data_IF_939417036663
#
_entry.id   IF_939417036663
#
_cell.length_a   1.000
_cell.length_b   1.000
_cell.length_c   1.000
_cell.angle_alpha   90.00
_cell.angle_beta   90.00
_cell.angle_gamma   90.00
#
_symmetry.space_group_name_H-M   'P 1'
#
loop_
_entity.id
_entity.type
_entity.pdbx_description
1 polymer ?
#
# COMPACT_ATOMS: atom_id res chain seq x y z
N UNK A 1 -5.29 30.08 -8.59
CA UNK A 1 -5.61 28.84 -9.40
C UNK A 1 -7.51 29.25 -9.89
N UNK A 2 -7.32 28.91 -11.36
CA UNK A 2 -8.43 29.47 -11.52
C UNK A 2 -10.06 28.68 -11.44
N UNK A 3 -10.72 29.40 -10.86
CA UNK A 3 -12.31 28.69 -10.33
C UNK A 3 -12.61 27.26 -10.78
N UNK A 4 -12.52 27.47 -12.56
CA UNK A 4 -12.64 25.70 -13.06
C UNK A 4 -11.39 24.38 -12.56
N UNK A 5 -10.58 25.05 -11.76
CA UNK A 5 -9.16 24.20 -11.34
C UNK A 5 -9.53 23.81 -10.12
N UNK A 6 -9.96 24.70 -8.87
CA UNK A 6 -11.12 24.21 -7.66
C UNK A 6 -11.57 23.12 -7.69
N UNK A 7 -12.67 23.18 -8.93
CA UNK A 7 -13.93 22.56 -9.24
C UNK A 7 -12.83 21.10 -9.35
N UNK A 8 -11.73 21.01 -10.46
CA UNK A 8 -11.58 19.56 -10.43
C UNK A 8 -10.77 19.04 -9.35
N UNK A 9 -9.81 19.89 -8.84
CA UNK A 9 -8.95 19.08 -7.17
C UNK A 9 -10.28 18.91 -6.69
N UNK A 10 -11.23 19.69 -6.15
CA UNK A 10 -12.72 19.19 -5.64
C UNK A 10 -12.98 17.71 -5.95
N UNK A 11 -13.42 17.33 -6.89
CA UNK A 11 -14.00 16.05 -7.39
C UNK A 11 -13.18 15.28 -7.32
N UNK A 12 -12.19 15.39 -7.95
CA UNK A 12 -10.62 14.30 -7.62
C UNK A 12 -10.75 13.60 -6.08
N UNK A 13 -10.88 14.51 -5.11
CA UNK A 13 -10.43 14.37 -3.59
C UNK A 13 -12.12 14.04 -3.00
N UNK A 14 -12.95 13.94 -3.83
CA UNK A 14 -14.27 13.37 -3.01
C UNK A 14 -14.22 11.69 -3.43
N UNK A 15 -13.31 11.37 -4.55
CA UNK A 15 -13.68 10.38 -5.14
C UNK A 15 -12.12 9.68 -4.66
N UNK A 16 -11.02 10.34 -3.48
CA UNK A 16 -9.59 9.57 -3.60
C UNK A 16 -9.82 9.25 -2.04
N UNK A 17 -9.50 7.83 -2.28
CA UNK A 17 -9.49 6.81 -0.88
C UNK A 17 -8.61 6.19 -1.02
N UNK A 18 -7.59 6.11 -0.04
CA UNK A 18 -6.17 5.28 0.79
C UNK A 18 -6.07 4.62 1.76
N UNK A 19 -5.59 3.38 1.91
CA UNK A 19 -5.49 2.65 3.10
C UNK A 19 -4.69 2.90 3.64
N UNK A 20 -4.59 3.06 5.24
CA UNK A 20 -3.58 3.01 6.02
C UNK A 20 -3.13 1.58 6.58
N UNK A 21 -1.43 1.17 7.06
CA UNK A 21 -0.81 -0.27 7.07
C UNK A 21 -1.39 0.03 8.72
N UNK A 22 -1.84 -1.15 9.15
CA UNK A 22 -1.74 -1.24 10.84
C UNK A 22 0.31 -0.80 11.41
N UNK A 23 0.99 -1.50 10.61
CA UNK A 23 2.47 -1.53 11.10
C UNK A 23 2.62 -0.22 10.99
N UNK A 24 1.98 0.83 9.97
CA UNK A 24 3.07 1.78 10.05
C UNK A 24 2.76 3.14 11.32
N UNK A 25 1.84 2.28 12.33
CA UNK A 25 1.65 2.88 13.42
C UNK A 25 2.06 2.75 14.74
N UNK A 26 2.89 1.25 14.66
CA UNK A 26 3.55 0.24 15.38
C UNK A 26 5.30 1.12 15.62
N UNK A 27 6.07 0.88 16.07
CA UNK A 27 8.04 0.97 16.58
C UNK A 27 8.04 0.22 15.58
N UNK A 28 8.67 0.70 14.67
CA UNK A 28 9.66 -0.28 13.09
C UNK A 28 11.04 0.12 13.56
N UNK A 29 11.45 -0.34 12.69
CA UNK A 29 13.16 -0.49 13.10
C UNK A 29 14.01 -0.85 11.69
N UNK A 30 14.98 -0.92 11.45
CA UNK A 30 16.30 -2.13 10.72
C UNK A 30 16.41 -2.92 11.30
N UNK A 31 17.08 -3.85 10.41
CA UNK A 31 18.28 -4.95 10.92
C UNK A 31 18.96 -4.80 12.10
N UNK A 32 19.16 -3.52 11.92
CA UNK A 32 20.37 -2.88 12.92
C UNK A 32 20.04 -2.79 14.44
N UNK A 33 18.70 -2.20 14.39
CA UNK A 33 17.89 -1.82 15.28
C UNK A 33 16.83 -1.05 15.07
N UNK A 34 15.72 -0.44 16.26
CA UNK A 34 14.58 -0.16 16.84
C UNK A 34 14.53 1.13 17.78
N UNK A 35 14.44 2.06 17.44
CA UNK A 35 13.90 3.26 17.90
C UNK A 35 12.72 3.40 18.69
N UNK A 36 12.55 3.32 19.99
CA UNK A 36 11.35 3.24 20.46
C UNK A 36 10.82 4.39 20.86
N UNK A 37 9.39 5.16 20.06
CA UNK A 37 8.86 5.80 19.96
C UNK A 37 7.91 5.83 21.53
N UNK A 38 7.78 6.42 22.36
CA UNK A 38 6.40 6.16 22.99
C UNK A 38 5.32 6.07 22.93
N UNK A 39 5.07 7.03 21.76
CA UNK A 39 3.50 6.99 21.39
C UNK A 39 3.29 5.51 20.70
N UNK A 40 4.09 4.96 19.71
CA UNK A 40 3.74 4.51 18.77
C UNK A 40 2.90 3.03 19.59
N UNK A 41 2.02 2.62 18.60
CA UNK A 41 1.41 1.82 19.06
C UNK A 41 1.55 0.44 19.31
N UNK A 42 1.09 -0.05 20.12
CA UNK A 42 1.22 -1.78 20.54
C UNK A 42 0.18 -2.98 20.49
N UNK A 43 -0.93 -2.14 20.42
CA UNK A 43 -2.11 -3.20 21.03
C UNK A 43 -3.27 -3.03 19.31
N UNK A 44 -3.74 -3.92 18.34
CA UNK A 44 -4.65 -3.53 17.29
C UNK A 44 -5.61 -2.25 18.01
N UNK A 45 -6.06 -2.74 18.87
CA UNK A 45 -7.16 -0.89 19.48
C UNK A 45 -6.29 0.00 19.75
N UNK A 46 -5.00 0.16 19.45
CA UNK A 46 -4.57 1.66 19.68
C UNK A 46 -4.19 1.68 18.36
N UNK A 47 -3.98 0.91 17.24
CA UNK A 47 -3.48 1.21 16.37
C UNK A 47 -4.46 1.86 15.32
N UNK A 48 -5.95 0.87 15.36
CA UNK A 48 -7.58 1.23 15.10
C UNK A 48 -7.67 2.86 15.72
N UNK A 49 -7.05 3.47 16.59
CA UNK A 49 -7.00 4.89 17.51
C UNK A 49 -6.39 5.67 16.75
N UNK A 50 -5.39 4.89 16.50
CA UNK A 50 -4.00 6.16 15.71
C UNK A 50 -4.51 6.17 13.99
N UNK A 51 -4.83 5.28 13.18
CA UNK A 51 -5.65 5.06 12.31
C UNK A 51 -7.27 6.23 12.01
N UNK A 52 -7.84 5.87 12.95
CA UNK A 52 -8.82 6.84 13.22
C UNK A 52 -8.87 8.36 13.55
N UNK A 53 -7.81 8.57 13.98
CA UNK A 53 -7.15 10.02 14.32
C UNK A 53 -6.63 10.64 12.79
N UNK A 54 -5.96 9.98 11.92
CA UNK A 54 -5.75 10.36 10.88
C UNK A 54 -6.86 10.22 10.02
N UNK A 55 -7.71 9.91 10.07
CA UNK A 55 -9.19 9.66 9.09
C UNK A 55 -9.90 10.50 9.11
N UNK A 56 -10.39 10.77 10.47
CA UNK A 56 -11.22 12.02 11.01
C UNK A 56 -10.25 13.67 10.46
N UNK A 57 -8.95 13.59 10.38
CA UNK A 57 -8.43 14.97 10.07
C UNK A 57 -8.04 15.05 8.55
N UNK A 58 -8.18 13.91 7.72
CA UNK A 58 -8.19 13.98 6.16
C UNK A 58 -8.84 13.44 5.53
N UNK A 59 -10.01 12.77 6.09
CA UNK A 59 -11.12 12.66 5.06
C UNK A 59 -11.60 11.24 3.92
N UNK A 60 -9.59 10.71 3.87
CA UNK A 60 -9.87 9.81 3.25
C UNK A 60 -9.06 8.09 3.56
N UNK A 61 -8.82 8.33 4.02
CA UNK A 61 -8.59 7.04 4.86
C UNK A 61 -9.56 5.85 5.38
N UNK A 62 -10.72 5.60 4.78
CA UNK A 62 -11.51 4.49 5.49
C UNK A 62 -11.20 3.15 5.79
N UNK A 63 -9.71 2.32 5.27
CA UNK A 63 -9.57 1.01 5.71
C UNK A 63 -8.32 0.91 6.64
N UNK A 64 -7.93 0.27 7.42
CA UNK A 64 -6.85 -0.57 7.79
C UNK A 64 -6.39 -1.70 7.17
N UNK A 65 -5.33 -1.59 6.85
CA UNK A 65 -4.52 -3.06 6.44
C UNK A 65 -4.30 -3.77 7.21
N UNK A 66 -4.64 -4.88 7.44
CA UNK A 66 -4.44 -5.55 9.02
C UNK A 66 -3.46 -7.19 8.44
N UNK A 67 -2.46 -7.12 9.27
CA UNK A 67 -1.78 -7.98 8.98
C UNK A 67 -2.01 -9.39 9.97
N UNK A 68 -2.25 -10.41 9.76
CA UNK A 68 -3.06 -11.76 10.13
C UNK A 68 -2.35 -12.01 12.03
N UNK A 69 -1.18 -12.83 11.50
CA UNK A 69 -0.41 -12.60 13.22
C UNK A 69 0.46 -12.06 14.00
N UNK A 70 -0.32 -10.71 13.66
CA UNK A 70 0.24 -9.51 14.22
C UNK A 70 -1.54 -8.47 14.91
N UNK A 71 -2.22 -8.95 14.05
CA UNK A 71 -3.29 -7.92 14.49
C UNK A 71 -4.61 -9.15 14.42
N UNK A 72 -4.31 -9.99 14.28
CA UNK A 72 -5.36 -11.87 14.22
C UNK A 72 -4.65 -12.40 14.83
N UNK A 73 -4.16 -12.57 15.50
CA UNK A 73 -3.04 -13.88 15.76
C UNK A 73 -4.34 -15.28 16.08
N UNK A 74 -5.76 -14.61 17.04
CA UNK A 74 -6.54 -15.87 16.96
C UNK A 74 -7.74 -16.33 16.07
N UNK A 75 -6.97 -15.62 14.89
CA UNK A 75 -7.49 -15.82 13.64
C UNK A 75 -9.00 -15.39 13.57
N UNK A 76 -9.79 -16.01 12.96
CA UNK A 76 -11.21 -15.52 12.72
C UNK A 76 -12.19 -15.46 13.63
N UNK A 77 -11.35 -16.39 14.79
CA UNK A 77 -12.08 -15.74 16.50
C UNK A 77 -11.81 -14.89 17.03
N UNK A 78 -10.77 -13.79 16.26
CA UNK A 78 -10.84 -12.33 16.68
C UNK A 78 -11.52 -11.37 15.60
N UNK A 79 -12.11 -11.73 14.82
CA UNK A 79 -12.59 -10.61 13.93
C UNK A 79 -13.73 -9.97 14.96
N UNK A 80 -14.82 -10.42 15.73
CA UNK A 80 -15.60 -9.97 16.48
C UNK A 80 -15.45 -8.34 16.77
N UNK A 81 -13.78 -8.69 17.78
CA UNK A 81 -13.63 -7.41 17.87
C UNK A 81 -12.70 -6.10 17.29
N UNK A 82 -12.15 -6.71 15.66
CA UNK A 82 -11.85 -5.92 14.53
C UNK A 82 -12.82 -4.95 14.01
N UNK A 83 -14.40 -5.72 14.36
CA UNK A 83 -15.71 -5.40 14.16
C UNK A 83 -16.07 -4.23 14.90
N UNK A 84 -15.81 -4.12 16.26
CA UNK A 84 -16.00 -3.52 17.60
C UNK A 84 -15.39 -2.07 17.34
N UNK A 85 -13.63 -2.41 17.16
CA UNK A 85 -12.77 -1.22 17.08
C UNK A 85 -13.26 -0.63 15.67
N UNK A 86 -13.68 -1.11 14.47
CA UNK A 86 -14.00 -0.40 13.57
C UNK A 86 -15.00 0.35 13.18
N UNK A 87 -16.23 0.29 14.39
CA UNK A 87 -17.16 1.00 14.53
C UNK A 87 -16.78 2.16 15.95
N UNK A 88 -15.97 2.09 16.44
CA UNK A 88 -15.39 2.79 18.07
C UNK A 88 -14.01 3.81 16.83
N UNK A 89 -13.06 3.64 15.86
CA UNK A 89 -12.41 4.52 15.27
C UNK A 89 -12.72 5.38 14.24
N UNK A 90 -14.12 4.72 13.44
CA UNK A 90 -14.34 5.08 11.87
C UNK A 90 -13.80 4.59 11.21
N UNK A 91 -13.22 3.63 11.23
CA UNK A 91 -11.86 2.89 10.02
C UNK A 91 -12.47 1.34 9.91
N UNK A 92 -12.57 0.49 8.57
CA UNK A 92 -12.87 -0.37 8.62
C UNK A 92 -11.41 -0.87 8.14
N UNK A 93 -11.93 -2.69 8.87
CA UNK A 93 -10.85 -3.47 8.35
C UNK A 93 -10.59 -3.41 6.69
N UNK A 94 -9.80 -3.35 6.34
CA UNK A 94 -8.92 -3.21 4.47
C UNK A 94 -8.45 -4.24 4.33
N UNK A 95 -7.53 -4.46 3.30
CA UNK A 95 -6.80 -5.47 2.50
C UNK A 95 -6.27 -6.77 4.04
N UNK A 96 -6.56 -7.80 4.09
CA UNK A 96 -5.74 -8.33 4.66
C UNK A 96 -4.30 -9.79 4.19
N UNK A 97 -3.54 -9.02 5.30
CA UNK A 97 -1.86 -9.60 4.79
C UNK A 97 -1.59 -11.08 5.36
N UNK A 98 -1.40 -11.62 4.93
CA UNK A 98 -0.98 -13.17 5.20
C UNK A 98 0.85 -12.95 5.48
N UNK A 99 1.26 -13.25 6.83
CA UNK A 99 2.67 -13.12 7.21
C UNK A 99 3.14 -14.79 6.69
N UNK A 100 3.79 -14.72 5.74
CA UNK A 100 4.82 -16.32 5.34
C UNK A 100 6.32 -15.96 5.19
N UNK A 101 6.39 -14.58 6.25
CA UNK A 101 7.82 -14.70 6.28
C UNK A 101 8.71 -15.07 7.42
N UNK A 102 7.98 -14.80 8.87
CA UNK A 102 8.68 -14.51 10.24
C UNK A 102 8.96 -15.93 10.52
N UNK A 103 8.47 -17.10 10.40
CA UNK A 103 8.26 -18.33 11.09
C UNK A 103 9.23 -19.25 10.67
N UNK A 104 9.99 -19.51 11.82
CA UNK A 104 11.18 -20.83 11.60
C UNK A 104 10.88 -21.54 10.43
N UNK A 105 9.70 -22.16 10.76
CA UNK A 105 9.78 -23.37 9.56
C UNK A 105 9.87 -22.48 8.29
N UNK A 106 9.51 -21.36 7.54
CA UNK A 106 9.97 -20.75 6.26
C UNK A 106 11.34 -20.25 6.02
N UNK A 107 11.93 -20.66 7.06
CA UNK A 107 13.85 -20.10 6.49
C UNK A 107 13.96 -20.07 5.27
N UNK A 108 13.79 -21.11 4.35
CA UNK A 108 13.77 -21.96 3.31
C UNK A 108 12.61 -21.47 2.31
N UNK A 109 11.56 -21.14 2.33
CA UNK A 109 10.50 -20.31 1.88
C UNK A 109 9.31 -20.67 2.40
N UNK A 110 8.11 -20.15 1.88
CA UNK A 110 6.36 -21.01 2.34
C UNK A 110 5.74 -21.75 1.33
N UNK A 111 5.62 -20.67 0.02
CA UNK A 111 4.83 -21.74 -1.07
C UNK A 111 6.08 -22.13 -2.09
N UNK A 112 7.41 -21.41 -1.95
CA UNK A 112 8.65 -22.22 -2.96
C UNK A 112 9.72 -23.04 -2.32
N UNK A 113 9.05 -23.23 -0.53
CA UNK A 113 9.42 -24.20 0.36
C UNK A 113 9.75 -26.05 -0.68
N UNK A 114 11.05 -26.01 0.00
CA UNK A 114 11.20 -27.82 -0.90
C UNK A 114 10.22 -28.59 -0.08
N UNK A 115 10.26 -28.35 1.03
CA UNK A 115 9.53 -29.28 1.84
C UNK A 115 7.83 -29.54 1.42
N UNK A 116 7.00 -30.44 1.20
CA UNK A 116 5.72 -30.43 1.11
C UNK A 116 4.45 -30.36 1.60
N UNK A 117 4.93 -30.46 3.43
CA UNK A 117 4.24 -30.25 4.60
C UNK A 117 4.50 -28.55 5.14
N UNK A 118 5.76 -27.86 4.59
CA UNK A 118 5.58 -26.63 5.24
C UNK A 118 4.89 -25.93 3.87
N UNK A 119 4.63 -26.34 2.49
CA UNK A 119 4.22 -25.57 1.50
C UNK A 119 2.35 -25.72 1.86
N UNK A 120 2.28 -26.88 2.51
CA UNK A 120 0.59 -27.28 3.11
C UNK A 120 0.26 -26.05 4.35
N UNK A 121 1.38 -26.08 5.18
CA UNK A 121 0.95 -24.96 6.29
C UNK A 121 1.02 -23.56 5.54
N UNK A 122 1.63 -23.31 4.32
CA UNK A 122 1.67 -21.75 4.07
C UNK A 122 -0.10 -21.92 3.43
N UNK A 123 -0.44 -23.09 2.27
CA UNK A 123 -1.91 -22.90 1.75
C UNK A 123 -2.67 -22.80 3.09
N UNK A 124 -2.97 -23.42 3.78
CA UNK A 124 -3.46 -23.67 4.90
C UNK A 124 -3.56 -21.93 5.50
N UNK A 125 -2.55 -21.45 5.71
CA UNK A 125 -2.93 -19.95 6.21
C UNK A 125 -3.07 -19.06 5.33
N UNK A 126 -2.83 -19.01 3.65
CA UNK A 126 -3.36 -18.30 3.42
C UNK A 126 -5.32 -18.60 2.79
N UNK A 127 -5.35 -19.58 3.15
CA UNK A 127 -6.77 -20.48 3.31
C UNK A 127 -7.30 -19.53 4.17
N UNK A 128 -6.97 -19.64 5.63
CA UNK A 128 -7.58 -18.95 6.65
C UNK A 128 -7.47 -17.32 6.56
N UNK A 129 -6.27 -17.24 6.22
CA UNK A 129 -6.47 -15.57 5.89
C UNK A 129 -7.69 -15.01 5.20
N UNK A 130 -8.04 -15.88 4.06
CA UNK A 130 -9.38 -15.61 3.04
C UNK A 130 -10.61 -15.62 4.27
N UNK A 131 -10.81 -16.55 4.93
CA UNK A 131 -12.00 -17.07 6.02
C UNK A 131 -12.24 -15.73 6.70
N UNK A 132 -10.50 -14.91 7.50
CA UNK A 132 -10.27 -13.66 8.10
C UNK A 132 -11.06 -12.53 7.42
N UNK A 133 -10.52 -12.46 5.60
CA UNK A 133 -10.97 -11.78 5.48
C UNK A 133 -12.72 -11.87 5.05
N UNK A 134 -13.43 -12.92 4.42
CA UNK A 134 -14.75 -13.15 4.54
C UNK A 134 -15.37 -12.95 6.08
N UNK A 135 -14.73 -13.00 7.02
CA UNK A 135 -15.90 -12.65 8.49
C UNK A 135 -15.47 -10.96 8.53
N UNK A 136 -14.29 -10.23 7.81
CA UNK A 136 -14.53 -8.76 8.22
C UNK A 136 -15.13 -7.98 6.62
N UNK A 137 -15.65 -8.49 5.76
CA UNK A 137 -16.09 -8.54 4.67
C UNK A 137 -14.34 -7.27 3.89
N UNK A 138 -13.51 -7.47 3.99
CA UNK A 138 -12.57 -7.45 3.42
C UNK A 138 -12.51 -7.53 1.91
N UNK A 139 -11.95 -6.93 0.96
CA UNK A 139 -11.90 -7.59 -0.10
C UNK A 139 -10.96 -7.99 -0.56
N UNK A 140 -9.43 -7.66 -0.48
CA UNK A 140 -8.29 -7.46 -0.88
C UNK A 140 -7.60 -8.55 0.09
N UNK A 141 -6.75 -9.42 -0.41
CA UNK A 141 -5.90 -10.45 -0.28
C UNK A 141 -4.34 -10.20 -0.86
N UNK A 142 -3.96 -9.49 0.28
CA UNK A 142 -2.32 -8.89 -0.24
C UNK A 142 -1.71 -9.89 0.11
N UNK A 143 -0.70 -10.56 -1.05
CA UNK A 143 0.07 -11.51 -0.97
C UNK A 143 1.74 -11.13 -1.25
N UNK A 144 2.50 -10.93 -0.39
CA UNK A 144 3.99 -10.88 -0.45
C UNK A 144 4.96 -11.69 0.02
N UNK A 145 5.56 -12.62 -0.11
CA UNK A 145 6.35 -13.71 0.03
C UNK A 145 8.11 -13.27 -0.14
N UNK A 146 9.00 -13.80 1.18
CA UNK A 146 9.88 -13.85 1.33
C UNK A 146 10.64 -14.44 0.78
N UNK A 147 10.18 -15.62 -0.09
CA UNK A 147 10.43 -16.56 -0.56
C UNK A 147 11.54 -16.10 -1.93
N UNK A 148 13.06 -17.50 -1.77
CA UNK A 148 13.65 -17.06 -2.77
C UNK A 148 15.15 -17.95 -2.21
N UNK A 149 15.93 -17.36 -2.47
CA UNK A 149 17.40 -18.38 -2.09
C UNK A 149 18.65 -17.15 -1.97
N UNK A 150 19.86 -17.28 -1.11
CA UNK A 150 20.91 -16.07 -1.46
C UNK A 150 21.61 -16.88 -1.85
N UNK A 151 22.12 -17.92 -2.99
CA UNK A 151 23.21 -18.61 -3.12
C UNK A 151 22.91 -19.56 -4.71
N UNK A 152 23.96 -19.02 -5.66
CA UNK A 152 23.64 -20.18 -6.54
C UNK A 152 23.56 -21.48 -6.31
N UNK A 153 22.65 -21.99 -7.32
CA UNK A 153 22.70 -23.68 -7.52
C UNK A 153 21.73 -24.49 -6.27
N UNK A 154 21.71 -23.49 -5.59
CA UNK A 154 20.66 -23.76 -3.72
C UNK A 154 18.96 -24.12 -4.19
N UNK A 155 18.99 -23.98 -5.00
CA UNK A 155 17.18 -23.61 -5.30
C UNK A 155 16.81 -24.11 -6.71
N UNK A 156 15.93 -24.67 -7.34
CA UNK A 156 15.57 -25.21 -8.53
C UNK A 156 15.04 -23.96 -8.75
N UNK A 157 14.58 -23.13 -9.70
CA UNK A 157 13.75 -21.85 -10.01
C UNK A 157 12.73 -22.63 -10.69
N UNK A 158 12.61 -23.71 -11.47
CA UNK A 158 11.69 -23.75 -12.52
C UNK A 158 10.43 -24.53 -11.22
N UNK A 159 11.11 -25.26 -10.73
CA UNK A 159 10.31 -26.27 -9.46
C UNK A 159 9.62 -25.22 -8.68
N UNK A 160 9.98 -24.34 -7.48
CA UNK A 160 9.46 -23.42 -7.40
C UNK A 160 8.49 -21.99 -7.80
N UNK A 161 8.75 -21.85 -8.95
CA UNK A 161 8.16 -21.19 -9.66
C UNK A 161 6.13 -22.28 -9.84
N UNK A 162 6.38 -23.66 -9.90
CA UNK A 162 5.57 -25.10 -10.74
C UNK A 162 5.00 -24.26 -8.99
N UNK A 163 5.30 -24.64 -7.68
CA UNK A 163 5.15 -24.48 -7.10
C UNK A 163 4.11 -23.48 -6.32
N UNK A 164 4.70 -22.50 -6.38
CA UNK A 164 4.23 -20.82 -6.34
C UNK A 164 2.08 -20.85 -7.49
N UNK A 165 2.72 -21.81 -8.20
CA UNK A 165 1.31 -21.50 -9.81
C UNK A 165 0.41 -22.69 -8.44
N UNK A 166 0.85 -23.79 -7.95
CA UNK A 166 -0.18 -24.36 -7.46
C UNK A 166 -0.53 -23.76 -5.88
N UNK A 167 0.03 -23.12 -5.48
CA UNK A 167 -0.27 -22.36 -3.89
C UNK A 167 -1.27 -20.95 -4.30
N UNK A 168 -1.06 -20.12 -5.17
CA UNK A 168 -1.63 -19.16 -5.98
C UNK A 168 -2.71 -19.91 -6.71
N UNK A 169 -3.09 -20.92 -7.35
CA UNK A 169 -4.22 -21.56 -7.58
C UNK A 169 -5.39 -21.85 -6.40
N UNK A 170 -4.49 -22.26 -5.50
CA UNK A 170 -5.04 -23.07 -3.99
C UNK A 170 -6.15 -21.92 -3.67
N UNK A 171 -5.11 -20.65 -3.21
CA UNK A 171 -5.61 -19.14 -2.93
C UNK A 171 -6.77 -18.47 -2.94
N UNK A 172 -6.55 -18.78 -4.69
CA UNK A 172 -7.65 -18.21 -5.73
C UNK A 172 -8.94 -19.11 -5.36
N UNK A 173 -8.96 -20.32 -5.66
CA UNK A 173 -10.34 -20.92 -5.47
C UNK A 173 -10.61 -21.07 -3.97
N UNK A 174 -10.15 -20.61 -2.96
CA UNK A 174 -10.43 -20.20 -1.52
C UNK A 174 -11.26 -18.36 -1.49
N UNK A 175 -11.02 -18.10 -2.85
CA UNK A 175 -12.23 -16.88 -2.48
C UNK A 175 -13.30 -16.98 -2.86
N UNK A 176 -13.83 -15.88 -1.50
CA UNK A 176 -15.39 -15.51 -2.06
C UNK A 176 -15.43 -15.00 -3.25
N UNK A 177 -16.83 -14.79 -3.29
CA UNK A 177 -17.23 -14.09 -5.44
C UNK A 177 -16.99 -12.66 -4.42
N UNK A 178 -16.06 -11.61 -5.35
CA UNK A 178 -16.47 -10.38 -5.27
C UNK A 178 -14.66 -9.84 -4.13
N UNK A 179 -14.47 -10.73 -3.95
CA UNK A 179 -12.89 -10.92 -3.31
C UNK A 179 -11.89 -10.79 -4.04
N UNK A 180 -10.45 -10.27 -4.05
CA UNK A 180 -9.22 -9.96 -4.79
C UNK A 180 -8.01 -10.62 -4.63
N UNK A 181 -7.22 -11.71 -5.08
CA UNK A 181 -6.05 -11.40 -4.97
C UNK A 181 -4.90 -10.96 -5.41
N UNK A 182 -3.87 -10.32 -4.62
CA UNK A 182 -2.74 -9.16 -4.83
C UNK A 182 -1.95 -10.00 -4.31
N UNK A 183 -1.61 -9.93 -6.30
CA UNK A 183 0.45 -10.59 -6.08
C UNK A 183 1.26 -9.15 -6.34
N UNK A 184 1.82 -9.39 -4.79
CA UNK A 184 3.46 -8.33 -5.28
C UNK A 184 4.54 -9.23 -5.18
N UNK A 185 5.30 -8.33 -5.88
CA UNK A 185 6.49 -8.99 -6.13
C UNK A 185 7.57 -8.06 -5.38
N UNK A 186 8.90 -8.31 -5.16
CA UNK A 186 10.00 -7.43 -4.59
C UNK A 186 10.79 -8.32 -5.18
N UNK A 187 12.09 -7.82 -5.95
CA UNK A 187 13.19 -7.78 -6.37
C UNK A 187 14.50 -8.49 -5.44
N UNK A 188 14.34 -8.53 -4.23
CA UNK A 188 15.04 -8.64 -3.17
C UNK A 188 15.05 -8.16 -1.70
N UNK A 189 15.56 -8.84 -1.28
CA UNK A 189 15.03 -8.73 0.41
C UNK A 189 14.18 -9.55 1.06
N UNK A 190 14.03 -10.71 1.79
CA UNK A 190 15.11 -11.58 2.48
C UNK A 190 16.24 -11.94 1.22
N UNK A 191 15.58 -12.14 0.26
CA UNK A 191 16.30 -13.21 -0.90
C UNK A 191 17.45 -12.16 -0.96
N UNK A 192 19.23 -12.50 -1.62
CA UNK A 192 19.92 -12.15 -2.26
C UNK A 192 20.31 -12.66 -2.71
N UNK A 193 20.12 -13.60 -3.70
CA UNK A 193 20.39 -14.28 -5.01
C UNK A 193 19.26 -14.43 -6.01
N UNK A 194 18.18 -14.51 -5.66
CA UNK A 194 16.49 -14.91 -6.52
C UNK A 194 15.22 -14.27 -5.80
N UNK A 195 14.28 -14.08 -5.70
CA UNK A 195 12.84 -14.04 -5.27
C UNK A 195 12.16 -14.87 -6.41
N UNK A 196 11.38 -15.61 -5.97
CA UNK A 196 10.47 -16.01 -6.75
C UNK A 196 9.08 -15.76 -7.31
N UNK A 197 9.18 -13.80 -6.94
CA UNK A 197 8.44 -13.28 -7.33
C UNK A 197 9.07 -12.08 -7.62
N UNK A 198 11.03 -11.62 -8.28
CA UNK A 198 11.11 -10.70 -8.73
C UNK A 198 10.60 -9.24 -9.27
N UNK A 199 10.04 -9.25 -9.99
CA UNK A 199 9.43 -8.17 -11.38
C UNK A 199 7.88 -8.42 -11.40
N UNK A 200 7.73 -7.62 -11.76
CA UNK A 200 6.24 -7.36 -12.23
C UNK A 200 5.93 -8.55 -13.45
N UNK A 201 6.59 -8.90 -14.31
CA UNK A 201 6.04 -9.76 -15.53
C UNK A 201 6.77 -11.07 -14.83
N UNK A 202 6.93 -11.50 -13.28
CA UNK A 202 6.25 -12.96 -12.93
C UNK A 202 5.59 -12.91 -12.74
N UNK A 203 4.89 -11.60 -11.65
CA UNK A 203 3.64 -11.19 -10.39
C UNK A 203 2.33 -11.34 -11.62
N UNK A 204 2.83 -10.71 -13.09
CA UNK A 204 1.23 -10.92 -14.11
C UNK A 204 1.33 -12.31 -14.34
N UNK A 205 2.61 -13.04 -14.68
CA UNK A 205 2.29 -14.49 -15.37
C UNK A 205 1.93 -15.05 -13.83
N UNK A 206 2.00 -14.97 -12.88
CA UNK A 206 1.91 -15.35 -11.94
C UNK A 206 -0.10 -15.33 -11.46
N UNK A 207 -0.34 -14.60 -11.15
CA UNK A 207 -1.57 -13.98 -10.80
C UNK A 207 -2.46 -13.98 -12.07
N UNK A 208 -1.95 -14.24 -13.74
CA UNK A 208 -2.61 -14.93 -14.45
C UNK A 208 -2.70 -16.80 -14.31
N UNK A 209 -1.70 -17.23 -13.99
CA UNK A 209 -2.11 -18.71 -13.35
C UNK A 209 -2.86 -18.86 -12.50
N UNK A 210 -2.67 -18.22 -11.41
CA UNK A 210 -3.86 -18.09 -10.07
C UNK A 210 -5.04 -17.92 -10.52
N UNK A 211 -5.45 -17.38 -11.18
CA UNK A 211 -7.19 -17.03 -11.82
C UNK A 211 -7.32 -15.61 -12.01
N UNK A 212 -9.17 -15.59 -12.46
CA UNK A 212 -9.53 -14.37 -12.56
C UNK A 212 -9.39 -13.26 -11.98
N UNK A 213 -9.85 -13.86 -10.58
CA UNK A 213 -9.70 -12.54 -9.61
C UNK A 213 -8.45 -12.60 -8.81
N UNK A 214 -6.94 -12.60 -9.64
CA UNK A 214 -5.80 -12.20 -9.34
C UNK A 214 -5.28 -11.09 -9.94
N UNK A 215 -4.93 -10.42 -9.45
CA UNK A 215 -3.98 -9.03 -9.81
C UNK A 215 -2.92 -8.55 -9.57
N UNK A 216 -1.89 -7.87 -10.43
CA UNK A 216 -0.51 -7.45 -9.29
C UNK A 216 -0.79 -6.38 -8.40
N UNK A 217 -0.07 -6.12 -7.39
CA UNK A 217 0.12 -5.49 -6.51
C UNK A 217 1.28 -4.36 -7.40
N UNK A 218 1.14 -3.18 -6.72
CA UNK A 218 2.74 -2.63 -7.12
C UNK A 218 3.23 -2.14 -5.88
N UNK A 219 4.22 -2.03 -5.73
CA UNK A 219 5.02 -1.15 -3.94
C UNK A 219 5.67 -0.23 -5.04
N UNK A 220 6.06 0.74 -4.60
CA UNK A 220 6.84 1.53 -5.18
C UNK A 220 8.26 1.67 -4.69
N UNK A 221 9.03 0.64 -3.82
CA UNK A 221 10.02 0.62 -3.22
C UNK A 221 10.78 -0.53 -3.56
N UNK A 222 9.56 -1.69 -4.36
CA UNK A 222 10.10 -2.93 -4.63
C UNK A 222 10.45 -2.93 -6.46
N UNK A 223 11.48 -2.14 -7.11
CA UNK A 223 11.59 -2.00 -8.47
C UNK A 223 13.40 -1.94 -7.95
N UNK A 224 14.50 -2.96 -9.49
CA UNK A 224 15.31 -2.59 -9.58
C UNK A 224 15.62 -1.14 -9.34
N UNK A 225 17.11 -0.55 -9.36
CA UNK A 225 17.37 1.16 -10.00
C UNK A 225 17.23 0.95 -11.10
N UNK A 226 16.49 2.56 -11.31
CA UNK A 226 16.28 2.94 -11.99
C UNK A 226 14.86 2.63 -13.06
N UNK A 227 14.51 1.95 -12.60
CA UNK A 227 13.01 1.00 -13.27
C UNK A 227 12.13 2.41 -13.79
N UNK A 228 11.97 2.62 -14.72
CA UNK A 228 10.58 3.34 -14.85
C UNK A 228 9.37 2.37 -14.20
N UNK A 229 8.80 2.99 -13.31
CA UNK A 229 7.40 2.63 -12.93
C UNK A 229 6.33 2.91 -13.25
N UNK A 230 6.45 3.86 -13.67
CA UNK A 230 4.73 4.28 -14.38
C UNK A 230 4.84 3.77 -16.10
N UNK A 231 5.72 3.46 -16.45
CA UNK A 231 5.66 2.33 -17.55
C UNK A 231 4.55 0.95 -17.50
N UNK A 232 5.46 0.39 -16.00
CA UNK A 232 5.07 -0.76 -15.95
C UNK A 232 3.38 -0.65 -15.68
N UNK A 233 2.97 0.90 -14.71
CA UNK A 233 1.95 0.84 -14.16
C UNK A 233 0.92 0.99 -15.66
N UNK A 234 1.07 1.88 -17.05
CA UNK A 234 0.44 1.85 -18.17
C UNK A 234 0.39 0.52 -18.79
N UNK A 235 1.75 -0.33 -18.34
CA UNK A 235 1.00 -2.12 -19.08
C UNK A 235 0.39 -2.51 -18.34
N UNK A 236 0.47 -2.67 -17.05
CA UNK A 236 -0.78 -3.16 -16.31
C UNK A 236 -2.39 -2.90 -16.39
N UNK A 237 -2.35 -1.32 -16.04
CA UNK A 237 -3.57 -1.41 -17.30
C UNK A 237 -3.67 -1.02 -18.12
N UNK A 238 -3.37 -1.34 -19.24
CA UNK A 238 -3.49 -1.55 -20.66
C UNK A 238 -4.07 -3.22 -20.96
N UNK A 239 -3.52 -4.26 -20.11
CA UNK A 239 -3.67 -5.45 -19.43
C UNK A 239 -4.75 -6.14 -18.29
N UNK A 240 -5.67 -4.77 -17.65
CA UNK A 240 -6.23 -5.04 -17.20
C UNK A 240 -5.63 -5.52 -15.75
N UNK A 241 -4.43 -5.84 -15.32
CA UNK A 241 -4.25 -6.25 -14.43
C UNK A 241 -3.78 -5.79 -12.96
N UNK A 242 -3.17 -4.76 -13.44
CA UNK A 242 -3.19 -3.49 -12.21
C UNK A 242 -4.52 -3.78 -10.91
N UNK A 243 -3.55 -4.26 -9.90
CA UNK A 243 -5.26 -4.78 -8.91
C UNK A 243 -5.00 -3.78 -7.64
N UNK A 244 -3.37 -3.28 -7.07
CA UNK A 244 -3.32 -1.79 -6.08
C UNK A 244 -1.90 -1.57 -6.14
N UNK A 245 -1.95 -0.35 -5.37
CA UNK A 245 -0.64 -0.02 -5.09
C UNK A 245 0.07 -0.66 -3.48
N UNK A 246 0.95 -0.64 -3.36
CA UNK A 246 1.48 0.22 -1.75
C UNK A 246 2.41 1.34 -1.99
N UNK A 247 2.34 2.13 -1.28
CA UNK A 247 3.06 3.20 -1.23
C UNK A 247 4.03 3.69 -0.54
N UNK A 248 5.25 4.17 -0.93
CA UNK A 248 6.37 4.76 -0.18
C UNK A 248 7.18 5.75 -0.76
N UNK A 249 7.81 5.68 -0.64
CA UNK A 249 8.99 6.40 -1.29
C UNK A 249 10.94 6.42 -1.18
N UNK A 250 11.31 5.76 -1.87
CA UNK A 250 12.87 5.83 -1.71
C UNK A 250 13.71 6.13 -2.38
N UNK A 251 15.16 5.64 -1.53
CA UNK A 251 16.72 5.77 -2.52
C UNK A 251 17.20 5.47 -3.17
N UNK A 252 17.35 3.93 -2.32
CA UNK A 252 18.38 2.85 -2.31
C UNK A 252 17.32 1.43 -2.80
N UNK A 253 16.62 1.27 -2.01
CA UNK A 253 16.29 0.06 -1.89
C UNK A 253 14.60 0.23 -1.74
N UNK A 254 14.20 -1.24 -0.68
CA UNK A 254 12.84 -0.83 -0.39
C UNK A 254 13.17 -0.42 1.11
N UNK A 255 13.43 1.44 1.15
CA UNK A 255 13.64 2.36 2.05
C UNK A 255 11.87 2.55 2.51
N UNK A 256 11.05 2.39 2.39
CA UNK A 256 9.88 2.66 3.33
C UNK A 256 9.54 3.86 3.99
N UNK A 257 10.22 4.83 2.67
CA UNK A 257 9.78 6.23 3.32
C UNK A 257 8.26 6.90 3.13
N UNK A 258 8.56 8.15 3.46
CA UNK A 258 6.98 8.92 3.55
C UNK A 258 6.79 9.29 2.00
N UNK A 259 5.73 9.07 1.36
CA UNK A 259 5.39 8.88 0.26
C UNK A 259 5.71 10.55 -0.32
N UNK A 260 6.49 10.85 -1.53
CA UNK A 260 6.88 11.71 -2.23
C UNK A 260 7.57 12.47 -0.93
N UNK A 261 8.63 12.24 -0.18
CA UNK A 261 9.49 12.33 0.41
C UNK A 261 10.96 13.02 -0.55
N UNK A 262 11.07 11.58 -1.62
CA UNK A 262 12.23 11.89 -2.22
C UNK A 262 12.15 12.26 -3.77
N UNK A 263 11.15 11.39 -4.31
CA UNK A 263 10.65 12.04 -5.88
C UNK A 263 9.13 12.02 -5.87
N UNK A 264 8.48 13.14 -5.43
CA UNK A 264 7.18 13.30 -5.72
C UNK A 264 6.57 13.22 -6.98
N UNK A 265 7.89 13.46 -8.47
CA UNK A 265 7.41 13.71 -10.03
C UNK A 265 6.80 11.95 -9.81
N UNK A 266 8.11 11.40 -9.32
CA UNK A 266 7.40 9.79 -9.71
C UNK A 266 6.45 9.15 -9.22
N UNK A 267 5.91 9.98 -8.36
CA UNK A 267 4.25 9.19 -7.38
C UNK A 267 2.94 10.06 -8.69
N UNK A 268 3.48 11.47 -8.94
CA UNK A 268 2.58 12.28 -9.71
C UNK A 268 2.53 11.61 -11.25
N UNK A 269 3.49 11.10 -11.99
CA UNK A 269 3.35 10.57 -13.01
C UNK A 269 2.63 9.25 -13.03
N UNK A 270 2.72 8.02 -12.08
CA UNK A 270 1.97 7.19 -11.74
C UNK A 270 0.43 7.93 -11.61
N UNK A 271 0.26 8.37 -11.23
CA UNK A 271 -1.77 9.08 -10.95
C UNK A 271 -1.81 9.80 -11.90
N UNK A 272 -0.86 10.21 -13.06
CA UNK A 272 -0.99 10.50 -14.61
C UNK A 272 -1.23 9.59 -15.12
N UNK A 273 -0.67 8.61 -15.07
CA UNK A 273 -0.92 7.29 -16.11
C UNK A 273 -2.45 6.83 -15.77
N UNK A 274 -2.88 6.20 -13.97
CA UNK A 274 -4.29 6.62 -14.04
C UNK A 274 -5.11 7.10 -15.04
N UNK A 275 -5.06 8.52 -14.75
CA UNK A 275 -6.03 9.42 -15.01
C UNK A 275 -5.85 9.41 -16.41
N UNK A 276 -4.63 9.36 -17.49
CA UNK A 276 -4.96 9.09 -18.89
C UNK A 276 -5.56 7.67 -19.34
N UNK A 277 -5.21 6.50 -18.58
CA UNK A 277 -6.20 5.81 -18.52
C UNK A 277 -7.47 6.14 -19.00
N UNK A 278 -8.30 6.48 -17.54
CA UNK A 278 -9.27 7.07 -17.53
C UNK A 278 -9.69 7.87 -18.51
N UNK A 279 -9.38 8.60 -19.09
CA UNK A 279 -9.46 9.78 -19.92
C UNK A 279 -9.82 8.90 -21.53
N UNK A 280 -8.68 8.00 -21.72
CA UNK A 280 -8.98 7.31 -23.22
C UNK A 280 -9.60 5.96 -22.98
N UNK A 281 -10.22 5.53 -22.27
CA UNK A 281 -10.99 4.42 -22.18
C UNK A 281 -12.39 4.85 -21.77
N UNK A 282 -12.58 6.16 -21.16
CA UNK A 282 -13.79 6.48 -20.18
C UNK A 282 -14.47 5.26 -18.99
N UNK A 283 -13.07 4.57 -18.54
CA UNK A 283 -13.35 3.37 -17.44
C UNK A 283 -12.69 3.82 -16.41
N UNK A 284 -13.27 4.19 -15.08
CA UNK A 284 -12.43 3.87 -14.23
C UNK A 284 -11.63 3.01 -13.78
N UNK A 285 -10.53 2.53 -13.35
CA UNK A 285 -9.89 1.27 -13.40
C UNK A 285 -9.66 0.99 -11.50
N UNK A 286 -10.34 -0.05 -11.39
CA UNK A 286 -10.44 -0.67 -10.19
C UNK A 286 -9.46 -0.85 -9.12
N UNK A 287 -8.62 -0.01 -8.39
CA UNK A 287 -7.03 0.01 -8.02
C UNK A 287 -7.72 0.27 -6.60
N UNK A 288 -6.88 -0.57 -5.82
CA UNK A 288 -7.35 -0.24 -4.39
C UNK A 288 -5.49 0.21 -4.12
N UNK A 289 -5.48 1.75 -3.26
CA UNK A 289 -4.57 2.49 -2.93
C UNK A 289 -4.22 2.36 -1.80
N UNK A 290 -3.04 1.82 -1.34
CA UNK A 290 -2.46 1.90 0.25
C UNK A 290 -1.16 2.14 0.38
N UNK A 291 -0.82 2.70 1.63
CA UNK A 291 0.51 2.71 2.04
C UNK A 291 0.74 1.71 2.90
N UNK A 292 2.49 1.96 2.52
CA UNK A 292 2.93 0.83 3.06
C UNK A 292 4.55 1.08 3.38
N UNK A 293 4.62 1.60 4.81
CA UNK A 293 6.24 2.68 5.52
C UNK A 293 6.00 2.24 6.45
N UNK A 294 7.40 2.17 6.91
CA UNK A 294 8.09 2.72 7.81
C UNK A 294 8.54 3.87 8.77
N UNK A 295 7.80 4.31 9.84
CA UNK A 295 8.31 5.09 10.28
C UNK A 295 9.47 5.35 11.41
N UNK A 296 10.45 5.38 10.95
CA UNK A 296 11.81 4.57 12.23
C UNK A 296 11.78 5.96 13.16
N UNK A 297 11.86 6.95 12.25
CA UNK A 297 12.07 8.57 13.16
C UNK A 297 11.26 9.17 13.46
N UNK A 298 10.38 9.58 12.17
CA UNK A 298 9.36 10.32 12.54
C UNK A 298 8.15 9.72 13.68
N UNK A 299 7.29 10.60 13.87
CA UNK A 299 6.02 10.45 14.26
C UNK A 299 5.12 9.28 13.80
N UNK A 300 4.48 8.77 14.51
CA UNK A 300 3.97 7.62 13.42
C UNK A 300 2.67 8.23 12.88
N UNK A 301 1.87 9.04 13.60
CA UNK A 301 0.48 9.45 13.10
C UNK A 301 0.97 10.80 12.08
N UNK A 302 1.72 12.07 12.71
CA UNK A 302 2.27 12.81 12.23
C UNK A 302 2.72 12.37 10.93
N UNK A 303 3.80 11.52 10.51
CA UNK A 303 4.00 11.20 9.56
C UNK A 303 3.21 10.34 8.52
N UNK A 304 2.23 9.92 8.78
CA UNK A 304 1.16 9.31 8.48
C UNK A 304 0.14 10.44 8.00
N UNK A 305 -0.48 11.62 8.44
CA UNK A 305 -0.82 12.48 8.01
C UNK A 305 -0.18 13.16 6.90
N UNK A 306 1.33 13.36 7.12
CA UNK A 306 2.00 14.43 6.12
C UNK A 306 2.01 13.44 4.85
N UNK A 307 2.14 11.99 4.79
CA UNK A 307 1.78 10.70 3.43
C UNK A 307 0.88 11.37 2.96
N UNK A 308 -0.43 11.59 4.08
CA UNK A 308 -1.74 11.47 2.85
C UNK A 308 -1.84 12.56 2.60
N UNK A 309 -1.44 13.59 3.09
CA UNK A 309 -2.01 15.20 2.63
C UNK A 309 -1.26 15.36 1.34
N UNK A 310 0.37 14.80 1.09
CA UNK A 310 1.20 14.55 -0.12
C UNK A 310 0.40 13.85 -1.08
N UNK A 311 -0.18 12.39 -0.74
CA UNK A 311 -1.22 11.74 -1.55
C UNK A 311 -2.58 12.33 -2.12
N UNK A 312 -2.86 13.62 -1.58
CA UNK A 312 -3.76 14.13 -1.75
C UNK A 312 -3.65 15.48 -3.01
N UNK A 313 -2.71 15.94 -2.66
CA UNK A 313 -2.11 16.67 -3.46
C UNK A 313 -1.33 16.39 -4.68
N UNK A 314 -0.73 15.48 -4.71
CA UNK A 314 -0.29 14.37 -5.93
C UNK A 314 -1.61 13.75 -6.54
N UNK A 315 -2.30 13.50 -6.10
CA UNK A 315 -3.44 12.81 -6.97
C UNK A 315 -4.32 13.89 -7.71
N UNK A 316 -4.38 15.05 -6.78
CA UNK A 316 -5.43 16.55 -7.32
C UNK A 316 -4.54 17.10 -8.53
N UNK A 317 -3.06 16.91 -8.15
CA UNK A 317 -2.13 18.03 -9.59
C UNK A 317 -2.27 17.07 -10.83
N UNK A 318 -2.36 15.20 -10.50
CA UNK A 318 -2.85 14.54 -11.67
C UNK A 318 -3.84 14.71 -12.38
N UNK A 319 -4.56 15.29 -11.94
CA UNK A 319 -6.40 15.70 -12.19
C UNK A 319 -6.39 17.14 -13.04
N UNK A 320 -5.45 17.91 -12.79
CA UNK A 320 -5.10 19.35 -13.82
C UNK A 320 -4.74 18.78 -15.01
N UNK A 321 -3.93 17.74 -15.17
CA UNK A 321 -3.51 17.30 -16.63
C UNK A 321 -4.48 17.65 -17.58
N UNK A 322 -4.59 18.72 -18.55
CA UNK A 322 -4.62 18.57 -19.88
C UNK A 322 -4.34 17.68 -20.84
N UNK A 323 -5.38 16.03 -21.00
CA UNK A 323 -4.98 15.13 -21.64
C UNK A 323 -5.27 15.00 -22.68
N UNK A 324 -6.34 16.24 -23.37
CA UNK A 324 -6.83 16.72 -24.57
C UNK A 324 -5.41 16.91 -25.48
N UNK A 325 -5.00 17.92 -24.75
CA UNK A 325 -3.87 18.96 -25.00
C UNK A 325 -2.63 17.78 -25.28
N UNK A 326 -2.48 17.18 -24.41
CA UNK A 326 -1.36 16.43 -24.25
C UNK A 326 -1.39 15.38 -25.35
N UNK A 327 -2.10 14.55 -25.40
CA UNK A 327 -2.19 13.71 -26.70
C UNK A 327 -2.17 14.01 -28.09
N UNK A 328 -2.51 15.61 -28.04
CA UNK A 328 -2.41 16.13 -29.22
C UNK A 328 -1.08 17.22 -29.60
N UNK A 329 -0.16 16.87 -28.75
CA UNK A 329 1.14 17.39 -28.16
C UNK A 329 1.71 16.02 -28.83
N UNK A 330 1.14 15.03 -28.43
CA UNK A 330 2.09 13.63 -28.23
C UNK A 330 2.47 13.24 -30.17
N UNK A 331 0.99 13.13 -30.67
CA UNK A 331 0.55 12.86 -31.56
C UNK A 331 1.35 13.84 -32.72
N UNK A 332 1.69 15.13 -32.52
CA UNK A 332 2.27 16.13 -33.63
C UNK A 332 3.73 15.50 -33.26
N UNK A 333 4.17 15.39 -32.21
CA UNK A 333 5.45 15.02 -32.04
C UNK A 333 6.56 16.24 -31.76
N UNK A 334 5.14 17.13 -31.00
CA UNK A 334 5.47 18.41 -29.82
C UNK A 334 6.51 18.25 -29.09
N UNK A 335 7.49 17.58 -28.76
CA UNK A 335 7.99 17.06 -27.54
C UNK A 335 8.26 18.28 -26.28
N UNK A 336 8.47 19.46 -26.97
CA UNK A 336 8.99 20.29 -25.93
C UNK A 336 7.20 20.81 -25.27
N UNK A 337 6.47 20.87 -26.09
CA UNK A 337 4.62 20.88 -25.52
C UNK A 337 4.13 19.84 -24.61
N UNK A 338 4.29 18.72 -24.95
CA UNK A 338 4.00 17.60 -24.30
C UNK A 338 4.86 17.36 -22.84
N UNK A 339 5.84 17.81 -23.27
CA UNK A 339 6.55 17.87 -21.19
C UNK A 339 6.14 19.20 -20.43
N UNK A 340 6.09 20.42 -21.24
CA UNK A 340 5.72 21.35 -20.50
C UNK A 340 4.16 21.20 -19.91
N UNK A 341 3.07 20.15 -20.61
CA UNK A 341 1.48 20.32 -20.19
C UNK A 341 1.46 19.30 -18.77
N UNK A 342 2.97 18.34 -18.15
CA UNK A 342 2.60 17.94 -17.49
C UNK A 342 3.75 18.46 -16.12
N UNK A 343 4.57 19.19 -16.68
CA UNK A 343 5.22 19.95 -15.38
C UNK A 343 4.86 20.92 -15.06
N UNK A 344 4.04 21.70 -16.30
CA UNK A 344 3.01 22.93 -15.49
C UNK A 344 1.64 22.33 -14.59
N UNK A 345 1.02 21.35 -14.95
CA UNK A 345 0.33 20.60 -13.53
C UNK A 345 1.18 20.23 -12.19
N UNK A 346 2.31 19.40 -12.55
CA UNK A 346 2.78 19.15 -11.77
C UNK A 346 3.02 20.12 -10.58
N UNK A 347 4.07 21.54 -10.86
CA UNK A 347 4.20 22.83 -10.42
C UNK A 347 3.22 23.29 -9.90
N UNK A 348 2.13 23.01 -10.51
CA UNK A 348 0.23 23.56 -10.01
C UNK A 348 0.88 23.83 -8.69
N UNK A 349 0.36 25.21 -7.60
CA UNK A 349 -0.08 25.13 -6.45
C UNK A 349 -1.05 24.45 -5.98
N UNK A 350 -1.14 23.42 -5.68
CA UNK A 350 -2.95 22.89 -5.13
C UNK A 350 -3.44 23.00 -3.68
N UNK A 351 -2.47 23.29 -2.59
CA UNK A 351 -2.68 23.58 -1.56
C UNK A 351 -4.34 24.54 -1.13
N UNK A 352 -4.54 25.42 -1.83
CA UNK A 352 -5.11 26.57 -1.10
C UNK A 352 -6.94 25.77 -1.82
N UNK A 353 -6.49 25.22 -2.80
CA UNK A 353 -7.99 24.28 -3.30
C UNK A 353 -8.17 23.19 -2.12
N UNK A 354 -6.84 22.32 -2.02
CA UNK A 354 -7.22 21.01 -0.84
C UNK A 354 -7.46 21.71 0.33
N UNK A 355 -6.91 22.36 1.18
CA UNK A 355 -7.67 22.99 2.16
C UNK A 355 -9.31 24.01 1.73
N UNK A 356 -9.67 24.55 0.87
CA UNK A 356 -11.36 24.87 0.78
C UNK A 356 -12.18 23.52 0.42
N UNK A 357 -11.50 22.47 -0.48
CA UNK A 357 -11.99 21.06 -0.42
C UNK A 357 -12.08 20.50 1.26
N UNK A 358 -11.09 20.61 1.92
CA UNK A 358 -11.07 20.64 3.86
C UNK A 358 -12.05 20.79 4.45
N UNK A 359 -12.22 21.90 4.25
CA UNK A 359 -13.45 22.91 5.14
C UNK A 359 -14.66 23.02 4.52
N UNK A 360 -14.43 22.29 3.36
CA UNK A 360 -16.36 22.53 2.55
C UNK A 360 -16.36 21.15 3.16
N UNK A 361 -16.04 20.27 3.53
CA UNK A 361 -16.36 18.37 3.77
C UNK A 361 -16.38 18.47 5.29
N UNK A 362 -15.90 19.51 6.26
CA UNK A 362 -15.96 19.50 8.09
C UNK A 362 -14.86 19.31 8.46
N UNK A 363 -13.65 18.92 7.18
CA UNK A 363 -12.25 18.74 7.94
C UNK A 363 -11.47 20.27 8.24
N UNK A 364 -10.60 19.74 9.26
CA UNK A 364 -9.88 20.72 9.30
C UNK A 364 -8.88 21.40 8.44
N UNK A 365 -8.75 22.81 7.98
CA UNK A 365 -8.26 22.97 6.44
C UNK A 365 -6.35 22.97 6.59
N UNK A 366 -5.55 22.28 7.96
CA UNK A 366 -4.24 21.79 7.99
C UNK A 366 -4.59 20.50 8.87
N UNK A 367 -4.56 19.32 8.50
CA UNK A 367 -4.25 18.48 9.87
C UNK A 367 -3.22 18.04 10.57
N UNK A 368 -2.10 18.48 9.94
CA UNK A 368 -0.65 18.65 11.07
C UNK A 368 -0.99 19.80 12.52
N UNK A 369 -1.80 20.88 11.53
CA UNK A 369 -1.74 21.94 13.24
C UNK A 369 -2.90 21.28 13.76
N UNK A 370 -4.21 20.65 13.52
CA UNK A 370 -5.49 19.72 13.95
C UNK A 370 -4.53 19.30 15.32
N UNK A 371 -4.04 18.31 14.52
CA UNK A 371 -3.76 16.97 15.53
C UNK A 371 -2.85 17.42 16.55
N UNK A 372 -2.07 18.59 16.11
CA UNK A 372 -0.82 19.10 17.39
C UNK A 372 -2.06 19.96 18.47
N UNK A 373 -2.57 20.61 17.58
CA UNK A 373 -3.76 21.09 18.70
C UNK A 373 -4.41 20.44 19.62
N UNK A 374 -5.16 19.21 19.14
CA UNK A 374 -5.98 18.26 19.47
C UNK A 374 -5.26 17.52 20.99
N UNK A 375 -3.87 17.99 21.22
CA UNK A 375 -3.02 17.42 22.31
C UNK A 375 -3.11 15.81 22.40
N UNK A 376 -3.30 14.98 21.31
CA UNK A 376 -3.61 13.60 21.67
C UNK A 376 -2.46 12.77 21.37
N UNK A 377 -1.32 13.66 20.63
CA UNK A 377 -0.18 12.74 21.12
C UNK A 377 0.42 13.33 22.49
N UNK A 378 0.28 13.88 22.71
CA UNK A 378 0.95 14.24 24.95
C UNK A 378 0.27 13.12 25.44
N UNK A 379 -1.33 13.04 24.93
CA UNK A 379 -1.83 12.42 26.14
C UNK A 379 -1.87 10.73 25.91
N UNK A 380 -1.45 10.68 24.33
CA UNK A 380 -1.22 8.86 24.60
C UNK A 380 0.56 8.51 24.82
N UNK A 381 1.54 9.47 24.67
CA UNK A 381 2.95 9.70 24.80
C UNK A 381 2.87 9.16 26.70
N UNK A 382 1.96 10.05 27.27
CA UNK A 382 1.90 9.98 28.79
C UNK A 382 1.38 8.73 29.45
N UNK A 383 0.19 7.76 28.55
CA UNK A 383 -0.62 6.71 28.81
C UNK A 383 0.11 5.50 28.30
N UNK A 384 1.21 5.34 27.19
CA UNK A 384 1.56 4.06 26.99
C UNK A 384 3.43 4.32 27.22
N UNK A 385 3.47 5.30 27.70
CA UNK A 385 5.11 5.60 28.26
C UNK A 385 5.48 4.79 29.58
N UNK A 386 4.24 4.35 30.01
CA UNK A 386 4.20 3.30 31.44
C UNK A 386 3.98 1.66 31.02
N UNK A 387 4.34 1.43 29.56
CA UNK A 387 4.16 -0.27 29.49
C UNK A 387 5.22 -0.29 29.16
N UNK A 388 6.79 -1.59 29.79
CA UNK A 388 7.08 -2.24 29.09
C UNK A 388 7.47 -2.59 27.67
N UNK A 389 8.31 -1.94 26.69
CA UNK A 389 8.69 -2.39 25.80
C UNK A 389 9.00 -3.63 25.61
N UNK A 390 7.90 -3.84 24.90
CA UNK A 390 7.80 -5.56 24.02
C UNK A 390 8.81 -5.41 23.27
N UNK A 391 9.71 -5.90 23.04
CA UNK A 391 10.76 -6.63 21.95
C UNK A 391 9.97 -7.68 20.94
N UNK A 392 9.10 -6.52 19.99
CA UNK A 392 8.07 -6.99 19.14
C UNK A 392 9.48 -6.81 17.85
N UNK A 393 9.50 -8.40 17.51
CA UNK A 393 10.97 -9.01 16.85
C UNK A 393 11.00 -8.35 15.37
N UNK A 394 10.59 -7.09 14.91
CA UNK A 394 10.32 -6.87 14.06
C UNK A 394 12.10 -6.68 13.70
N UNK A 395 12.68 -7.34 12.81
CA UNK A 395 14.03 -7.17 12.62
C UNK A 395 14.19 -7.99 11.29
#
# INVERSE_FOLDING_TARGET
>A
MPARDADLVHRALDDFRIELPSWGFANTGTRFGKFLQPAAAATIEEKFSDAGQVHALTGVCPTLALHVLWDLPEGVAGTPEIERLSLQSGVRAGSINPNLFQDQHYKFGSLGNPDPGIRETARRHVADSIAIACALKSRDISLWFADGSNYPGTANIRRRRDWFIEGLQAGHAALSPGQRLLVEYKPFEPAFYHTDIADWGMALLLARAAGPQARVLVDTGHHYLSQNIEQIVAWLLAERMLGGFHFNDRRYGDDDLTLGSIDPYQVFRIFHEIRLFEYETGARPDIAYMVDQSHNLKGKIEAMIQTVSMAQELFAKAALVDHAALLLAQTRTDLVRAESILQDAFATDVRGAVREWRVSTGLPADPQQAFRESGYLERITAARASRPAGVSSYA
#
